data_IF_953172591225
#
_entry.id   IF_953172591225
#
_cell.length_a   1.000
_cell.length_b   1.000
_cell.length_c   1.000
_cell.angle_alpha   90.00
_cell.angle_beta   90.00
_cell.angle_gamma   90.00
#
_symmetry.space_group_name_H-M   'P 1'
#
loop_
_entity.id
_entity.type
_entity.pdbx_description
1 polymer ?
#
# COMPACT_ATOMS: atom_id res chain seq x y z
N UNK A 1 -16.13 -10.87 -11.29
CA UNK A 1 -15.38 -11.42 -11.45
C UNK A 1 -13.91 -10.92 -11.26
N UNK A 2 -13.84 -9.34 -10.92
CA UNK A 2 -12.54 -8.89 -10.41
C UNK A 2 -13.29 -9.26 -8.85
N UNK A 3 -14.22 -8.69 -8.01
CA UNK A 3 -14.39 -8.75 -6.75
C UNK A 3 -13.55 -10.15 -5.92
N UNK A 4 -13.69 -11.51 -7.10
CA UNK A 4 -13.18 -12.83 -6.53
C UNK A 4 -11.52 -12.84 -7.09
N UNK A 5 -11.48 -12.04 -7.99
CA UNK A 5 -9.32 -11.72 -7.70
C UNK A 5 -9.22 -11.00 -6.79
N UNK A 6 -9.97 -10.00 -6.17
CA UNK A 6 -9.27 -9.28 -5.27
C UNK A 6 -9.54 -9.78 -3.79
N UNK A 7 -10.58 -10.59 -3.43
CA UNK A 7 -10.14 -11.47 -2.92
C UNK A 7 -9.75 -12.61 -2.19
N UNK A 8 -9.93 -12.92 -3.42
CA UNK A 8 -8.44 -14.21 -3.62
C UNK A 8 -6.77 -13.63 -3.26
N UNK A 9 -6.53 -12.15 -3.76
CA UNK A 9 -5.52 -11.34 -3.86
C UNK A 9 -4.91 -11.54 -2.27
N UNK A 10 -6.18 -11.04 -1.34
CA UNK A 10 -6.17 -11.10 -0.17
C UNK A 10 -5.93 -11.97 0.61
N UNK A 11 -6.32 -12.95 -0.03
CA UNK A 11 -6.58 -14.70 1.12
C UNK A 11 -4.98 -15.01 0.86
N UNK A 12 -4.50 -15.05 -0.23
CA UNK A 12 -3.31 -15.82 -0.34
C UNK A 12 -2.16 -14.79 0.16
N UNK A 13 -1.83 -13.19 0.31
CA UNK A 13 -1.50 -12.77 1.22
C UNK A 13 -1.44 -12.79 2.79
N UNK A 14 -2.98 -12.68 3.17
CA UNK A 14 -2.86 -13.28 4.65
C UNK A 14 -2.25 -14.95 5.04
N UNK A 15 -2.12 -15.50 4.23
CA UNK A 15 -1.37 -16.81 4.23
C UNK A 15 -0.40 -17.29 3.84
N UNK A 16 0.44 -16.02 4.01
CA UNK A 16 2.44 -15.35 3.88
C UNK A 16 2.35 -15.89 2.34
N UNK A 17 1.51 -16.20 0.96
CA UNK A 17 1.34 -16.60 0.00
C UNK A 17 1.84 -15.59 -0.80
N UNK A 18 2.31 -14.31 -0.48
CA UNK A 18 2.68 -12.68 -1.71
C UNK A 18 2.69 -13.03 -2.41
N UNK A 19 3.46 -13.83 -3.12
CA UNK A 19 3.57 -14.03 -4.88
C UNK A 19 2.22 -14.39 -5.48
N UNK A 20 1.14 -15.81 -4.89
CA UNK A 20 0.35 -16.15 -5.42
C UNK A 20 -0.84 -14.63 -5.25
N UNK A 21 -0.33 -14.07 -4.09
CA UNK A 21 -1.56 -12.91 -3.81
C UNK A 21 -1.47 -11.55 -4.78
N UNK A 22 -0.32 -11.32 -5.24
CA UNK A 22 0.40 -10.27 -5.94
C UNK A 22 -0.29 -10.90 -7.51
N UNK A 23 -0.18 -12.10 -7.99
CA UNK A 23 -0.66 -12.49 -8.89
C UNK A 23 -2.00 -11.74 -9.20
N UNK A 24 -3.01 -12.11 -8.29
CA UNK A 24 -4.32 -12.27 -8.45
C UNK A 24 -4.80 -10.72 -7.89
N UNK A 25 -3.97 -9.54 -7.16
CA UNK A 25 -4.36 -8.30 -7.30
C UNK A 25 -3.86 -7.86 -8.40
N UNK A 26 -2.69 -8.18 -9.20
CA UNK A 26 -2.19 -7.61 -10.87
C UNK A 26 -3.60 -7.69 -11.89
N UNK A 27 -3.80 -8.92 -11.68
CA UNK A 27 -5.70 -9.29 -12.51
C UNK A 27 -6.40 -8.00 -11.62
N UNK A 28 -6.84 -8.56 -10.44
CA UNK A 28 -8.05 -7.30 -10.21
C UNK A 28 -7.70 -6.16 -10.92
N UNK A 29 -6.62 -5.45 -10.50
CA UNK A 29 -6.03 -3.91 -10.95
C UNK A 29 -6.18 -3.90 -12.55
N UNK A 30 -5.59 -5.45 -13.38
CA UNK A 30 -5.71 -4.77 -14.86
C UNK A 30 -7.55 -4.71 -15.18
N UNK A 31 -8.13 -5.26 -14.54
CA UNK A 31 -9.72 -6.01 -14.91
C UNK A 31 -10.69 -4.39 -14.60
N UNK A 32 -9.85 -3.67 -13.77
CA UNK A 32 -10.65 -2.35 -13.25
C UNK A 32 -9.69 -1.21 -12.90
N UNK A 33 -8.87 -0.94 -13.98
CA UNK A 33 -8.18 0.34 -13.93
C UNK A 33 -9.20 1.38 -13.06
N UNK A 34 -8.38 2.10 -12.06
CA UNK A 34 -9.40 3.19 -11.19
C UNK A 34 -9.96 2.90 -9.80
N UNK A 35 -9.74 1.04 -9.53
CA UNK A 35 -9.81 0.67 -8.38
C UNK A 35 -8.49 0.95 -7.21
N UNK A 36 -9.13 1.46 -6.05
CA UNK A 36 -7.99 1.44 -4.92
C UNK A 36 -7.75 0.49 -4.68
N UNK A 37 -8.74 -0.72 -4.04
CA UNK A 37 -8.77 -1.65 -3.16
C UNK A 37 -7.35 -2.61 -3.64
N UNK A 38 -7.47 -2.96 -4.83
CA UNK A 38 -6.29 -4.28 -5.27
C UNK A 38 -4.78 -3.21 -5.22
N UNK A 39 -4.87 -2.16 -5.70
CA UNK A 39 -3.88 -1.14 -5.55
C UNK A 39 -2.95 -0.83 -4.41
N UNK A 40 -4.00 -1.30 -3.09
CA UNK A 40 -3.58 -1.02 -1.78
C UNK A 40 -3.11 -2.07 -1.09
N UNK A 41 -3.95 -3.48 -1.74
CA UNK A 41 -3.44 -4.95 -1.51
C UNK A 41 -2.07 -5.51 -2.21
N UNK A 42 -1.92 -4.93 -3.55
CA UNK A 42 -0.78 -4.73 -3.76
C UNK A 42 0.45 -3.93 -2.77
N UNK A 43 0.46 -2.90 -3.10
CA UNK A 43 1.08 -1.73 -1.69
C UNK A 43 1.64 -2.99 -0.39
N UNK A 44 0.59 -3.42 -0.25
CA UNK A 44 0.73 -4.44 1.33
C UNK A 44 1.17 -5.83 0.94
N UNK A 45 0.98 -6.03 -0.18
CA UNK A 45 1.75 -7.52 -0.66
C UNK A 45 3.42 -7.38 -0.41
N UNK A 46 3.67 -6.09 -1.24
CA UNK A 46 5.32 -5.85 -1.69
C UNK A 46 5.82 -5.78 0.06
N UNK A 47 4.78 -4.48 0.60
CA UNK A 47 5.51 -4.87 1.97
C UNK A 47 5.94 -5.48 2.53
N UNK A 48 4.74 -6.52 2.74
CA UNK A 48 5.27 -7.67 4.11
C UNK A 48 6.70 -8.59 3.24
N UNK A 49 6.73 -8.38 1.90
CA UNK A 49 8.41 -8.97 1.61
C UNK A 49 9.47 -8.08 1.28
N UNK A 50 9.30 -7.00 2.23
CA UNK A 50 10.62 -5.98 2.51
C UNK A 50 10.71 -5.18 1.41
N UNK A 51 9.72 -5.08 0.13
CA UNK A 51 10.00 -4.37 -1.04
C UNK A 51 9.41 -3.39 -1.05
N UNK A 52 9.84 -2.33 -0.14
CA UNK A 52 9.06 -0.92 -0.20
C UNK A 52 9.19 -0.13 -0.86
N UNK A 53 10.21 0.07 -1.90
CA UNK A 53 10.13 0.68 -2.84
C UNK A 53 9.11 0.58 -4.07
N UNK A 54 8.23 -0.72 -4.31
CA UNK A 54 7.61 -0.97 -4.58
C UNK A 54 6.00 -0.86 -4.00
N UNK A 55 6.27 -1.16 -2.89
CA UNK A 55 5.11 -0.64 -2.31
C UNK A 55 4.53 0.68 -1.94
N UNK A 56 5.71 1.74 -2.26
CA UNK A 56 5.56 2.52 -2.37
C UNK A 56 4.92 3.79 -3.38
N UNK A 57 5.35 2.85 -4.52
CA UNK A 57 4.52 3.24 -6.28
C UNK A 57 2.82 2.72 -5.95
N UNK A 58 3.16 1.74 -5.76
CA UNK A 58 1.76 1.31 -5.40
C UNK A 58 0.64 2.41 -4.94
N UNK A 59 1.21 2.45 -3.62
CA UNK A 59 0.28 3.50 -2.61
C UNK A 59 0.55 5.05 -3.65
N UNK A 60 1.65 5.45 -4.17
CA UNK A 60 1.19 6.86 -4.67
C UNK A 60 0.08 6.61 -5.64
N UNK A 61 0.10 5.83 -6.60
CA UNK A 61 -1.06 5.47 -7.39
C UNK A 61 -2.28 5.50 -7.24
N UNK A 62 -2.34 4.69 -6.09
CA UNK A 62 -3.71 4.67 -4.63
C UNK A 62 -3.85 6.29 -4.84
N UNK A 63 -3.01 7.09 -4.06
CA UNK A 63 -3.34 8.97 -3.40
C UNK A 63 -3.37 9.22 -4.63
N UNK A 64 -3.01 8.95 -6.25
CA UNK A 64 -3.03 10.04 -7.70
C UNK A 64 -5.20 9.83 -7.57
N UNK A 65 -5.87 8.70 -7.10
CA UNK A 65 -7.47 8.05 -7.18
C UNK A 65 -8.56 8.86 -6.07
N UNK A 66 -7.96 8.48 -4.93
CA UNK A 66 -8.47 9.66 -4.08
C UNK A 66 -7.36 9.43 -3.09
N UNK A 67 -6.96 10.66 -2.55
CA UNK A 67 -6.44 11.12 -1.49
C UNK A 67 -6.64 11.01 -0.26
N UNK A 68 -8.07 10.86 0.11
CA UNK A 68 -8.98 10.67 1.34
C UNK A 68 -9.62 9.64 1.82
N UNK A 69 -9.26 8.23 1.01
CA UNK A 69 -9.59 7.03 1.19
C UNK A 69 -9.13 6.71 2.05
N UNK A 70 -10.71 6.36 3.26
CA UNK A 70 -10.17 5.76 4.96
C UNK A 70 -9.03 4.70 4.53
N UNK A 71 -9.28 3.47 4.09
CA UNK A 71 -8.50 2.11 3.87
C UNK A 71 -6.87 2.60 3.69
N UNK A 72 -6.70 3.64 2.40
CA UNK A 72 -5.97 3.72 1.94
C UNK A 72 -4.83 4.82 3.24
N UNK A 73 -5.85 5.42 3.78
CA UNK A 73 -4.84 6.59 4.71
C UNK A 73 -4.32 5.70 6.02
N UNK A 74 -5.36 4.88 6.32
CA UNK A 74 -4.93 4.14 7.15
C UNK A 74 -3.44 3.03 7.51
N UNK A 75 -3.82 2.61 6.08
CA UNK A 75 -2.17 1.42 5.71
C UNK A 75 -0.93 2.95 5.64
N UNK A 76 -0.95 4.07 5.01
CA UNK A 76 0.04 4.82 4.64
C UNK A 76 0.66 5.56 6.36
N UNK A 77 -0.49 5.59 7.11
CA UNK A 77 -0.24 6.11 8.87
C UNK A 77 0.88 4.65 9.49
N UNK A 78 0.13 4.00 9.36
CA UNK A 78 1.15 2.41 9.72
C UNK A 78 2.54 2.75 8.92
N UNK A 79 2.50 2.75 7.49
CA UNK A 79 3.82 2.93 6.60
C UNK A 79 4.67 3.94 7.03
N UNK A 80 3.66 5.46 7.29
CA UNK A 80 4.51 6.79 7.62
C UNK A 80 5.26 6.44 9.48
N UNK A 81 4.78 5.80 10.23
CA UNK A 81 5.13 5.25 11.57
C UNK A 81 6.52 4.89 11.63
N UNK A 82 6.09 3.70 10.50
CA UNK A 82 6.92 2.85 11.01
C UNK A 82 8.43 3.41 10.00
N UNK A 83 8.51 4.78 9.29
CA UNK A 83 9.64 4.96 8.50
C UNK A 83 9.78 4.54 7.28
N UNK A 84 9.30 4.11 6.79
CA UNK A 84 8.96 3.25 5.55
C UNK A 84 8.27 3.74 4.37
N UNK A 85 7.49 5.04 4.43
CA UNK A 85 6.72 5.98 3.83
C UNK A 85 7.41 6.88 3.02
N UNK A 86 7.63 6.78 1.56
CA UNK A 86 8.41 7.81 0.70
C UNK A 86 7.75 9.39 0.89
N UNK A 87 8.19 10.27 1.30
CA UNK A 87 8.13 11.81 1.39
C UNK A 87 7.03 12.05 0.38
N UNK A 88 7.43 11.68 -1.07
CA UNK A 88 6.54 12.18 -2.19
C UNK A 88 5.04 11.78 -2.21
N UNK A 89 4.67 10.57 -1.40
CA UNK A 89 3.34 10.49 -1.22
C UNK A 89 2.37 11.40 -0.06
N UNK A 90 3.25 11.98 1.22
CA UNK A 90 3.23 12.85 1.83
C UNK A 90 2.85 14.41 1.11
N UNK A 91 3.47 14.64 0.37
CA UNK A 91 2.72 15.42 -0.49
C UNK A 91 1.89 15.36 -1.72
N UNK A 92 1.23 14.28 -1.88
CA UNK A 92 0.27 14.34 -2.76
C UNK A 92 -0.75 14.12 -2.15
N UNK A 93 -1.33 14.35 -0.24
CA UNK A 93 -2.19 13.65 0.27
C UNK A 93 -2.93 15.71 0.50
N UNK A 94 -4.24 15.08 0.74
CA UNK A 94 -5.39 16.06 1.34
C UNK A 94 -4.40 16.89 2.70
N UNK A 95 -4.43 18.00 2.79
CA UNK A 95 -4.08 18.95 3.84
C UNK A 95 -4.90 18.13 5.29
N UNK A 96 -3.86 17.78 6.21
CA UNK A 96 -4.90 17.07 7.43
C UNK A 96 -4.54 15.58 7.02
N UNK A 97 -4.32 14.97 5.81
CA UNK A 97 -4.87 13.55 5.54
C UNK A 97 -4.06 12.65 6.34
N UNK A 98 -3.03 12.78 6.43
CA UNK A 98 -2.64 11.53 7.91
C UNK A 98 -2.73 11.92 9.17
N UNK A 99 -3.13 13.23 9.40
CA UNK A 99 -3.27 13.88 11.12
C UNK A 99 -1.64 14.13 11.53
N UNK A 100 -1.76 15.09 12.73
CA UNK A 100 -0.64 15.85 13.75
C UNK A 100 0.80 14.53 13.77
N UNK A 101 0.01 13.31 13.86
CA UNK A 101 0.67 12.23 14.02
C UNK A 101 1.51 11.46 12.73
N UNK A 102 1.75 12.37 12.16
CA UNK A 102 2.41 11.27 10.53
C UNK A 102 4.08 11.96 10.11
N UNK A 103 4.57 12.87 11.61
CA UNK A 103 6.07 12.91 11.55
C UNK A 103 6.78 11.57 11.99
N UNK A 104 7.38 10.72 11.07
CA UNK A 104 7.98 9.52 11.36
C UNK A 104 9.04 9.71 12.77
N UNK A 105 8.31 8.63 13.25
CA UNK A 105 9.43 8.24 14.25
C UNK A 105 11.07 7.87 13.64
N UNK A 106 11.94 7.93 14.22
CA UNK A 106 13.46 7.42 13.36
C UNK A 106 13.22 5.81 12.26
N UNK A 107 13.97 6.59 11.05
CA UNK A 107 13.84 5.08 10.89
C UNK A 107 14.24 3.58 11.21
N UNK A 108 14.10 2.53 11.35
CA UNK A 108 14.12 1.27 11.77
C UNK A 108 15.86 1.32 11.47
N UNK A 109 17.01 1.15 12.26
CA UNK A 109 18.15 1.03 12.39
C UNK A 109 18.42 0.09 11.00
N UNK A 110 18.69 -0.12 10.44
CA UNK A 110 18.89 -0.60 9.04
C UNK A 110 19.39 -1.77 9.31
N UNK A 111 19.13 -3.10 8.89
CA UNK A 111 19.11 -4.38 8.80
C UNK A 111 20.99 -4.50 8.08
N UNK A 112 22.02 -4.27 9.20
CA UNK A 112 23.38 -4.30 8.29
C UNK A 112 23.05 -5.85 8.01
N UNK A 113 23.94 -6.06 6.40
CA UNK A 113 24.61 -7.25 6.14
C UNK A 113 26.38 -7.36 6.74
#
# INVERSE_FOLDING_TARGET
MLFRCNALGAEYVDKDQHWRGIYFLQKASAMAPGRMEPLINLAVAYAELGLYRKANDYFAEAVKIDPAYGPLLANLRIFSRAGLLDEKILSGLAPGGLGDSALPAAPPPGKGK
#
